data_IF_253357289561
#
_entry.id   IF_253357289561
#
_cell.length_a   1.000
_cell.length_b   1.000
_cell.length_c   1.000
_cell.angle_alpha   90.00
_cell.angle_beta   90.00
_cell.angle_gamma   90.00
#
_symmetry.space_group_name_H-M   'P 1'
#
loop_
_entity.id
_entity.type
_entity.pdbx_description
1 polymer ?
#
# COMPACT_ATOMS: atom_id res chain seq x y z
N UNK A 1 -3.59 22.42 10.69
CA UNK A 1 -4.55 21.89 11.19
C UNK A 1 -4.91 20.56 10.22
N UNK A 2 -4.62 19.44 10.03
CA UNK A 2 -4.59 18.67 11.19
C UNK A 2 -3.42 17.76 11.57
N UNK A 3 -2.97 18.04 12.87
CA UNK A 3 -2.05 16.93 13.71
C UNK A 3 -2.67 15.78 14.41
N UNK A 4 -2.54 14.73 14.23
CA UNK A 4 -2.69 13.56 15.49
C UNK A 4 -1.60 13.29 16.07
N UNK A 5 -2.08 14.51 17.49
CA UNK A 5 -1.07 14.40 18.66
C UNK A 5 -1.30 12.54 19.41
N UNK A 6 -0.44 11.60 19.27
CA UNK A 6 -0.13 10.44 20.13
C UNK A 6 1.06 10.73 21.15
N UNK A 7 0.39 11.19 22.34
CA UNK A 7 1.31 11.44 23.54
C UNK A 7 -0.01 10.94 24.31
N UNK A 8 0.38 10.51 25.39
CA UNK A 8 -0.20 9.74 27.09
C UNK A 8 -1.03 8.85 26.90
N UNK A 9 -0.11 7.79 27.26
CA UNK A 9 -0.94 6.16 27.66
C UNK A 9 0.08 6.81 29.06
N UNK A 10 -0.69 7.35 30.37
CA UNK A 10 -0.41 7.54 31.85
C UNK A 10 0.10 6.18 32.38
N UNK A 11 0.64 5.58 32.64
CA UNK A 11 0.58 3.91 33.67
C UNK A 11 -0.27 4.00 34.90
N UNK A 12 -1.23 3.80 34.69
CA UNK A 12 -2.12 3.30 35.65
C UNK A 12 -1.48 2.49 36.39
N UNK A 13 -1.26 2.75 37.81
CA UNK A 13 -0.94 1.65 38.52
C UNK A 13 -1.80 0.98 39.16
N UNK A 14 -1.96 0.06 38.83
CA UNK A 14 -3.22 -0.92 39.11
C UNK A 14 -3.19 -1.48 40.51
N UNK A 15 -3.78 -1.25 41.55
CA UNK A 15 -3.61 -2.10 42.96
C UNK A 15 -4.43 -3.19 42.97
N UNK A 16 -3.59 -3.84 43.97
CA UNK A 16 -3.62 -5.21 43.61
C UNK A 16 -4.62 -5.96 44.93
N UNK A 17 -5.42 -5.43 45.52
CA UNK A 17 -5.70 -5.87 46.78
C UNK A 17 -7.33 -6.35 46.57
N UNK A 18 -8.12 -6.92 45.76
CA UNK A 18 -9.50 -7.71 45.72
C UNK A 18 -9.35 -8.57 44.66
N UNK A 19 -8.63 -9.74 45.62
CA UNK A 19 -8.39 -10.57 44.45
C UNK A 19 -9.00 -12.31 45.80
N UNK A 20 -8.89 -11.62 46.46
CA UNK A 20 -9.21 -12.67 47.50
C UNK A 20 -10.97 -12.14 48.62
N UNK A 21 -11.87 -13.15 48.21
CA UNK A 21 -13.17 -13.54 48.95
C UNK A 21 -13.87 -13.89 47.97
N UNK A 22 -13.61 -14.84 46.79
CA UNK A 22 -15.08 -15.41 46.25
C UNK A 22 -14.73 -17.47 46.23
N UNK A 23 -14.14 -17.89 47.71
CA UNK A 23 -13.51 -19.35 47.62
C UNK A 23 -13.90 -20.02 49.25
N UNK A 24 -14.56 -19.54 50.01
CA UNK A 24 -14.95 -20.38 51.15
C UNK A 24 -16.46 -19.90 51.71
N UNK A 25 -17.40 -21.40 52.25
CA UNK A 25 -17.92 -21.56 52.33
C UNK A 25 -19.88 -21.59 51.17
N UNK A 26 -20.20 -22.45 51.35
CA UNK A 26 -21.40 -23.29 50.82
C UNK A 26 -21.38 -24.47 50.24
N UNK A 27 -21.35 -25.16 51.73
CA UNK A 27 -21.75 -26.21 52.09
C UNK A 27 -23.51 -26.31 52.86
N UNK A 28 -24.10 -26.06 51.66
CA UNK A 28 -25.25 -26.58 52.23
C UNK A 28 -26.75 -26.02 51.18
N UNK A 29 -27.87 -27.61 50.81
CA UNK A 29 -28.82 -27.46 50.40
C UNK A 29 -30.00 -25.93 50.01
N UNK A 30 -29.80 -25.83 48.87
CA UNK A 30 -30.54 -24.55 48.39
C UNK A 30 -30.52 -24.41 46.99
N UNK A 31 -31.34 -24.76 46.52
CA UNK A 31 -31.90 -24.94 44.47
C UNK A 31 -32.05 -23.55 44.52
N UNK A 32 -31.11 -22.57 44.60
CA UNK A 32 -31.75 -21.10 43.92
C UNK A 32 -30.28 -20.89 42.57
N UNK A 33 -31.29 -20.73 41.72
CA UNK A 33 -30.75 -20.20 40.18
C UNK A 33 -29.59 -19.45 40.32
N UNK A 34 -28.45 -19.51 40.12
CA UNK A 34 -27.06 -19.08 39.42
C UNK A 34 -27.68 -18.20 38.05
N UNK A 35 -28.09 -17.38 38.08
CA UNK A 35 -28.33 -16.76 36.72
C UNK A 35 -27.70 -15.19 36.54
N UNK A 36 -26.75 -14.61 37.18
CA UNK A 36 -26.17 -13.51 37.01
C UNK A 36 -24.84 -13.55 36.57
N UNK A 37 -23.93 -14.34 36.37
CA UNK A 37 -23.20 -14.65 35.76
C UNK A 37 -23.04 -14.74 34.46
N UNK A 38 -24.44 -15.02 33.72
CA UNK A 38 -24.06 -15.53 32.25
C UNK A 38 -24.36 -14.70 31.13
N UNK A 39 -24.97 -13.20 32.28
CA UNK A 39 -25.28 -12.16 31.25
C UNK A 39 -24.13 -11.60 31.01
N UNK A 40 -22.98 -11.49 31.80
CA UNK A 40 -21.77 -10.30 31.61
C UNK A 40 -21.15 -11.38 30.67
N UNK A 41 -21.09 -12.83 30.06
CA UNK A 41 -20.55 -13.26 29.06
C UNK A 41 -21.46 -12.62 27.72
N UNK A 42 -22.18 -12.73 27.54
CA UNK A 42 -23.10 -11.99 26.69
C UNK A 42 -22.97 -10.65 26.04
N UNK A 43 -23.31 -9.61 27.19
CA UNK A 43 -22.80 -8.46 26.85
C UNK A 43 -21.25 -8.19 26.84
N UNK A 44 -20.36 -8.83 27.13
CA UNK A 44 -19.04 -8.85 26.89
C UNK A 44 -18.58 -9.20 24.96
N UNK A 45 -19.14 -10.18 24.96
CA UNK A 45 -18.85 -10.87 23.30
C UNK A 45 -19.88 -9.94 22.34
N UNK A 46 -20.51 -9.20 22.84
CA UNK A 46 -21.54 -8.36 21.80
C UNK A 46 -20.77 -7.39 21.70
N UNK A 47 -20.69 -6.43 22.45
CA UNK A 47 -19.47 -5.83 22.88
C UNK A 47 -18.33 -5.65 22.00
N UNK A 48 -17.43 -6.54 21.98
CA UNK A 48 -16.34 -6.95 21.31
C UNK A 48 -16.98 -7.66 20.12
N UNK A 49 -17.81 -8.08 20.04
CA UNK A 49 -18.23 -8.17 18.20
C UNK A 49 -18.54 -6.73 17.66
N UNK A 50 -19.08 -5.79 17.96
CA UNK A 50 -19.56 -4.72 18.04
C UNK A 50 -18.16 -3.41 17.75
N UNK A 51 -17.21 -3.82 18.27
CA UNK A 51 -15.92 -2.79 18.54
C UNK A 51 -14.80 -3.62 16.77
N UNK A 52 -15.29 -4.85 17.09
CA UNK A 52 -14.38 -5.50 15.75
C UNK A 52 -15.01 -5.02 14.57
N UNK A 53 -16.65 -5.00 14.53
CA UNK A 53 -17.51 -4.61 13.04
C UNK A 53 -17.23 -2.64 13.30
N UNK A 54 -16.98 -2.44 14.18
CA UNK A 54 -16.56 -0.71 14.31
C UNK A 54 -15.25 -0.79 13.72
N UNK A 55 -14.07 -1.39 13.78
CA UNK A 55 -12.84 -1.61 13.43
C UNK A 55 -12.78 -1.73 12.06
N UNK A 56 -13.64 -2.53 11.34
CA UNK A 56 -13.80 -3.19 10.43
C UNK A 56 -14.01 -2.15 9.42
N UNK A 57 -15.42 -1.86 10.20
CA UNK A 57 -16.15 -0.33 8.87
C UNK A 57 -14.98 0.77 8.93
N UNK A 58 -14.78 1.37 10.35
CA UNK A 58 -13.52 2.29 9.95
C UNK A 58 -11.93 2.29 9.46
N UNK A 59 -11.69 1.07 9.23
CA UNK A 59 -10.68 1.01 8.26
C UNK A 59 -11.35 0.80 6.56
N UNK A 60 -12.17 0.54 6.94
CA UNK A 60 -13.16 -0.13 5.47
C UNK A 60 -13.38 1.48 4.25
N UNK A 61 -14.07 2.49 5.32
CA UNK A 61 -14.23 3.78 5.25
C UNK A 61 -13.19 4.70 4.62
N UNK A 62 -12.35 4.56 5.63
CA UNK A 62 -11.03 5.44 5.50
C UNK A 62 -10.02 4.72 4.34
N UNK A 63 -10.48 3.37 3.74
CA UNK A 63 -9.42 3.07 2.57
C UNK A 63 -10.12 3.42 1.47
N UNK A 64 -11.43 3.53 1.59
CA UNK A 64 -11.96 3.82 0.27
C UNK A 64 -12.26 5.36 0.21
N UNK A 65 -12.01 6.16 1.07
CA UNK A 65 -12.00 7.78 0.39
C UNK A 65 -10.47 7.71 0.10
N UNK A 66 -9.61 7.33 0.69
CA UNK A 66 -7.79 7.85 0.04
C UNK A 66 -7.53 7.71 -0.72
N UNK A 67 -8.07 6.08 -0.89
CA UNK A 67 -7.75 6.09 -3.20
C UNK A 67 -8.64 6.65 -3.91
N UNK A 68 -9.59 7.74 -4.21
CA UNK A 68 -10.59 8.07 -4.92
C UNK A 68 -9.43 9.48 -4.94
N UNK A 69 -8.99 10.15 -3.59
CA UNK A 69 -7.98 11.00 -3.69
C UNK A 69 -7.24 11.29 -4.21
N UNK A 70 -6.07 9.75 -4.16
CA UNK A 70 -4.90 9.75 -5.00
C UNK A 70 -4.70 9.45 -6.22
N UNK A 71 -6.01 8.79 -6.64
CA UNK A 71 -6.16 8.68 -8.10
C UNK A 71 -6.17 9.83 -9.12
N UNK A 72 -6.65 11.14 -8.91
CA UNK A 72 -6.37 12.18 -8.97
C UNK A 72 -5.25 12.71 -9.42
N UNK A 73 -4.68 12.98 -8.01
CA UNK A 73 -3.26 13.36 -7.56
C UNK A 73 -2.38 12.72 -8.77
N UNK A 74 -2.21 11.60 -8.79
CA UNK A 74 -1.33 10.90 -9.38
C UNK A 74 -1.72 11.29 -11.11
N UNK A 75 -2.90 10.92 -11.30
CA UNK A 75 -3.17 11.45 -12.98
C UNK A 75 -2.58 12.84 -12.97
N UNK A 76 -3.23 13.99 -12.12
CA UNK A 76 -2.33 15.30 -12.56
C UNK A 76 -1.51 15.27 -12.46
N UNK A 77 -0.36 14.77 -11.91
CA UNK A 77 1.49 14.38 -11.72
C UNK A 77 1.75 14.19 -12.81
N UNK A 78 1.46 13.05 -13.65
CA UNK A 78 1.44 12.34 -14.87
C UNK A 78 0.96 13.19 -15.73
N UNK A 79 -0.26 14.19 -15.93
CA UNK A 79 -0.47 14.79 -16.87
C UNK A 79 0.44 15.95 -16.94
N UNK A 80 1.16 16.40 -15.92
CA UNK A 80 2.03 17.68 -15.69
C UNK A 80 3.51 17.28 -16.44
N UNK A 81 3.65 16.11 -15.94
CA UNK A 81 5.13 15.23 -16.05
C UNK A 81 5.28 15.54 -17.44
N UNK A 82 4.12 15.17 -18.23
CA UNK A 82 4.06 14.51 -19.80
C UNK A 82 4.13 16.45 -20.54
N UNK A 83 3.68 17.21 -20.14
CA UNK A 83 3.47 18.89 -20.47
C UNK A 83 4.83 18.96 -20.73
N UNK A 84 5.58 19.04 -19.18
CA UNK A 84 6.90 19.45 -18.93
C UNK A 84 7.79 19.04 -19.35
N UNK A 85 7.38 17.73 -19.54
CA UNK A 85 8.34 16.68 -20.75
C UNK A 85 8.23 16.97 -22.55
N UNK A 86 7.37 17.73 -22.97
CA UNK A 86 7.10 17.73 -24.29
C UNK A 86 7.80 19.49 -24.25
N UNK A 87 7.38 20.53 -23.42
CA UNK A 87 8.47 21.64 -23.24
C UNK A 87 9.64 21.66 -23.01
N UNK A 88 10.17 20.69 -22.26
CA UNK A 88 11.54 20.77 -22.36
C UNK A 88 12.41 19.92 -23.62
N UNK A 89 11.38 19.39 -24.45
CA UNK A 89 11.92 19.12 -26.14
C UNK A 89 12.03 20.28 -26.77
N UNK A 90 11.28 20.99 -26.85
CA UNK A 90 10.79 22.50 -27.51
C UNK A 90 12.08 23.30 -27.01
N UNK A 91 12.21 23.73 -25.64
CA UNK A 91 13.33 24.19 -24.68
C UNK A 91 14.75 23.98 -25.01
N UNK A 92 15.06 22.77 -25.59
CA UNK A 92 16.23 22.24 -26.18
C UNK A 92 16.45 22.58 -28.15
N UNK A 93 15.30 22.48 -28.20
CA UNK A 93 15.45 22.93 -29.49
C UNK A 93 15.85 24.47 -29.29
N UNK A 94 14.80 25.56 -29.31
CA UNK A 94 15.34 26.84 -28.75
C UNK A 94 16.82 27.01 -28.10
N UNK A 95 17.17 26.17 -27.35
CA UNK A 95 18.90 26.45 -26.86
C UNK A 95 19.50 26.26 -27.74
N UNK A 96 19.32 25.27 -28.56
CA UNK A 96 20.56 24.97 -30.06
C UNK A 96 20.40 25.94 -30.95
N UNK A 97 18.97 26.55 -32.01
CA UNK A 97 19.21 27.45 -31.90
C UNK A 97 19.70 28.86 -31.67
N UNK A 98 19.57 29.41 -30.37
CA UNK A 98 20.05 30.29 -30.01
C UNK A 98 21.57 30.14 -29.67
N UNK A 99 22.64 28.81 -29.87
CA UNK A 99 23.68 28.87 -29.96
C UNK A 99 24.55 29.03 -30.72
N UNK A 100 23.53 28.84 -32.16
CA UNK A 100 24.32 28.74 -33.21
C UNK A 100 24.79 26.89 -33.73
N UNK A 101 25.56 27.44 -35.34
CA UNK A 101 25.38 26.18 -36.57
C UNK A 101 25.99 25.39 -35.34
N UNK A 102 26.94 25.51 -34.03
CA UNK A 102 28.09 24.09 -34.06
C UNK A 102 27.21 23.74 -32.50
N UNK A 103 25.79 24.06 -32.54
CA UNK A 103 25.26 23.56 -31.39
C UNK A 103 24.69 22.67 -30.81
N UNK A 104 24.98 21.26 -32.30
CA UNK A 104 24.73 19.70 -31.50
C UNK A 104 26.03 19.45 -30.96
N UNK A 105 27.20 19.59 -31.38
CA UNK A 105 28.08 18.83 -31.11
C UNK A 105 28.25 19.55 -29.03
N UNK A 106 27.44 20.74 -28.91
CA UNK A 106 27.23 20.74 -27.04
C UNK A 106 26.67 20.09 -26.69
N UNK A 107 25.90 19.49 -26.88
CA UNK A 107 24.90 18.56 -26.27
C UNK A 107 25.75 16.60 -26.34
N UNK A 108 26.55 16.82 -27.51
CA UNK A 108 26.98 15.15 -26.82
C UNK A 108 28.15 15.13 -25.82
N UNK A 109 28.66 16.20 -25.70
CA UNK A 109 29.85 16.21 -25.01
C UNK A 109 29.23 15.66 -23.27
N UNK A 110 30.39 14.70 -22.64
CA UNK A 110 29.46 14.39 -21.36
C UNK A 110 30.15 15.69 -20.34
N UNK A 111 29.52 15.77 -19.39
CA UNK A 111 29.87 16.82 -18.39
C UNK A 111 29.76 16.36 -17.22
N UNK A 112 30.61 16.21 -16.20
CA UNK A 112 30.53 16.42 -14.45
C UNK A 112 29.73 17.40 -13.79
N UNK A 113 29.02 16.26 -12.81
CA UNK A 113 28.18 16.93 -11.97
C UNK A 113 27.09 17.86 -12.04
N UNK A 114 26.35 16.82 -13.47
CA UNK A 114 25.04 17.12 -13.85
C UNK A 114 24.45 15.41 -12.93
N UNK A 115 23.31 16.16 -12.84
CA UNK A 115 22.29 14.90 -11.38
C UNK A 115 22.35 14.10 -12.56
N UNK A 116 21.88 12.20 -12.06
CA UNK A 116 21.79 11.26 -12.77
C UNK A 116 20.36 11.28 -13.46
N UNK A 117 20.14 10.71 -14.50
CA UNK A 117 18.94 10.93 -15.04
C UNK A 117 17.89 9.53 -14.58
N UNK A 118 18.42 8.53 -14.26
CA UNK A 118 18.04 7.63 -13.58
C UNK A 118 17.62 7.40 -12.16
N UNK A 119 16.29 6.67 -11.98
CA UNK A 119 15.57 6.63 -10.69
C UNK A 119 16.22 5.66 -9.64
N UNK A 120 16.74 5.93 -8.60
CA UNK A 120 16.91 5.10 -7.49
C UNK A 120 16.12 4.48 -6.31
N UNK A 121 16.14 3.54 -5.65
CA UNK A 121 15.63 2.82 -4.97
C UNK A 121 15.45 1.51 -5.42
N UNK A 122 14.86 0.79 -4.23
CA UNK A 122 13.93 -0.30 -4.97
C UNK A 122 12.86 -0.14 -4.41
N UNK A 123 12.31 0.44 -3.15
CA UNK A 123 10.55 0.63 -2.78
C UNK A 123 9.98 1.71 -4.30
N UNK A 124 8.94 1.43 -3.77
CA UNK A 124 8.23 2.77 -4.50
C UNK A 124 8.27 4.51 -3.28
N UNK A 125 8.45 4.10 -2.20
CA UNK A 125 8.49 4.89 -1.29
C UNK A 125 9.91 6.04 -1.79
N UNK A 126 10.87 5.29 -1.89
CA UNK A 126 12.39 5.50 -2.18
C UNK A 126 12.41 5.94 -3.47
N UNK A 127 11.71 5.24 -4.58
CA UNK A 127 11.88 5.84 -6.20
C UNK A 127 11.27 6.79 -6.45
N UNK A 128 9.91 7.51 -5.26
CA UNK A 128 9.26 8.35 -5.64
C UNK A 128 9.92 9.74 -4.83
N UNK A 129 10.64 9.38 -3.56
CA UNK A 129 11.42 10.66 -3.11
C UNK A 129 12.99 10.87 -3.59
N UNK A 130 13.24 10.07 -4.35
CA UNK A 130 14.20 9.79 -5.51
C UNK A 130 14.05 10.96 -6.73
N UNK A 131 12.78 10.67 -7.42
CA UNK A 131 12.45 11.78 -8.43
C UNK A 131 11.94 13.15 -7.76
N UNK A 132 11.76 13.36 -6.16
CA UNK A 132 11.44 14.36 -5.85
C UNK A 132 12.87 14.75 -5.47
N UNK A 133 13.94 14.36 -5.38
CA UNK A 133 15.40 14.90 -4.73
C UNK A 133 15.86 15.49 -6.17
N UNK A 134 15.88 14.67 -7.08
CA UNK A 134 16.69 14.58 -8.45
C UNK A 134 15.71 16.01 -9.11
N UNK A 135 14.63 16.06 -8.88
CA UNK A 135 13.77 17.16 -9.15
C UNK A 135 14.66 18.27 -8.37
N UNK A 136 14.69 18.53 -7.63
CA UNK A 136 15.22 19.89 -6.67
C UNK A 136 16.27 20.24 -6.85
N UNK A 137 17.33 18.60 -7.16
CA UNK A 137 18.92 19.08 -7.86
C UNK A 137 18.81 19.81 -9.29
N UNK A 138 17.63 19.42 -9.97
CA UNK A 138 17.59 19.91 -11.60
C UNK A 138 17.17 21.40 -11.61
N UNK A 139 16.47 21.61 -10.84
CA UNK A 139 15.91 23.39 -10.28
C UNK A 139 17.09 24.11 -9.80
N UNK A 140 18.28 23.32 -9.23
CA UNK A 140 19.29 24.37 -9.20
C UNK A 140 20.33 24.48 -10.09
N UNK A 141 20.39 23.72 -11.56
CA UNK A 141 20.85 23.41 -12.12
C UNK A 141 20.59 24.64 -13.30
N UNK A 142 19.02 24.54 -13.38
CA UNK A 142 17.86 25.66 -14.35
C UNK A 142 18.50 27.27 -13.46
N UNK A 143 18.59 27.06 -12.64
CA UNK A 143 19.09 28.76 -11.94
C UNK A 143 20.15 28.87 -12.77
N UNK A 144 21.18 27.98 -12.60
CA UNK A 144 22.66 28.25 -12.88
C UNK A 144 22.57 28.67 -14.62
N UNK A 145 21.69 27.80 -15.68
CA UNK A 145 21.76 28.14 -16.91
C UNK A 145 21.16 28.92 -17.05
N UNK A 146 20.14 29.65 -16.06
CA UNK A 146 19.77 30.92 -16.69
C UNK A 146 20.22 32.32 -16.18
N UNK A 147 21.21 32.10 -15.10
CA UNK A 147 22.25 33.14 -14.79
C UNK A 147 23.16 32.94 -16.33
N UNK A 148 23.95 32.28 -16.53
CA UNK A 148 24.83 32.12 -17.67
C UNK A 148 24.16 32.72 -19.08
N UNK A 149 22.89 32.60 -19.34
CA UNK A 149 22.18 32.62 -20.48
C UNK A 149 21.72 34.08 -20.54
N UNK A 150 21.60 34.63 -19.48
CA UNK A 150 21.48 36.00 -19.04
C UNK A 150 22.38 37.18 -19.36
N UNK A 151 23.88 36.47 -19.23
CA UNK A 151 24.93 37.34 -19.69
C UNK A 151 25.35 36.89 -21.57
N UNK A 152 24.81 36.21 -21.88
CA UNK A 152 24.82 35.64 -23.39
C UNK A 152 23.89 36.20 -24.01
N UNK A 153 22.94 35.95 -23.57
CA UNK A 153 21.62 36.67 -25.02
C UNK A 153 20.57 38.07 -24.31
N UNK A 154 19.70 38.56 -25.07
CA UNK A 154 19.33 39.56 -24.89
C UNK A 154 18.19 39.44 -23.73
N UNK A 155 17.63 40.09 -23.26
CA UNK A 155 16.88 40.28 -22.26
C UNK A 155 15.51 39.31 -22.57
N UNK A 156 15.06 40.10 -24.20
CA UNK A 156 13.84 39.57 -24.12
C UNK A 156 13.84 38.59 -25.39
N UNK A 157 15.05 37.26 -25.04
CA UNK A 157 15.25 36.02 -26.01
C UNK A 157 13.69 34.97 -25.59
N UNK A 158 13.33 34.48 -27.04
CA UNK A 158 12.90 33.11 -25.93
C UNK A 158 13.28 31.98 -25.34
N UNK A 159 14.28 31.70 -25.47
CA UNK A 159 15.34 30.96 -24.86
C UNK A 159 15.14 31.38 -22.71
N UNK A 160 15.23 32.51 -22.96
CA UNK A 160 15.76 33.27 -21.23
C UNK A 160 13.31 32.53 -21.16
N UNK A 161 12.70 33.21 -21.95
CA UNK A 161 11.27 32.78 -21.15
C UNK A 161 10.77 31.70 -20.88
N UNK A 162 11.37 30.64 -22.34
CA UNK A 162 11.49 28.89 -21.97
C UNK A 162 11.96 28.30 -20.54
N UNK A 163 13.03 29.03 -20.70
CA UNK A 163 13.68 28.58 -19.18
C UNK A 163 12.96 28.83 -17.94
N UNK A 164 12.62 29.98 -17.98
CA UNK A 164 11.94 30.65 -16.75
C UNK A 164 10.66 29.46 -16.84
N UNK A 165 9.87 29.47 -17.60
CA UNK A 165 8.52 28.60 -18.19
C UNK A 165 8.58 27.55 -17.33
N UNK A 166 9.99 26.21 -18.21
CA UNK A 166 9.75 24.73 -18.12
C UNK A 166 10.43 24.71 -16.77
N UNK A 167 11.18 25.96 -16.31
CA UNK A 167 11.72 25.85 -14.09
C UNK A 167 10.74 26.12 -13.61
N UNK A 168 9.44 27.01 -13.84
CA UNK A 168 8.28 27.30 -12.93
C UNK A 168 7.45 26.01 -12.61
N UNK A 169 7.31 25.28 -14.17
CA UNK A 169 6.57 24.27 -13.62
C UNK A 169 7.29 23.19 -12.86
N UNK A 170 8.83 22.66 -13.60
CA UNK A 170 9.05 21.77 -12.38
C UNK A 170 8.69 22.17 -11.27
N UNK A 171 9.24 23.57 -10.43
CA UNK A 171 8.90 23.24 -9.15
C UNK A 171 7.30 22.96 -8.80
N UNK A 172 6.27 23.38 -9.77
CA UNK A 172 5.28 22.92 -9.52
C UNK A 172 5.20 21.48 -9.74
N UNK A 173 5.94 20.68 -10.74
CA UNK A 173 5.92 18.75 -10.50
C UNK A 173 6.21 19.14 -9.29
N UNK A 174 7.74 19.09 -8.96
CA UNK A 174 7.93 19.21 -7.33
C UNK A 174 7.43 19.08 -6.12
N UNK A 175 6.26 20.29 -6.37
CA UNK A 175 5.45 20.20 -4.71
C UNK A 175 4.28 19.39 -5.39
N UNK A 176 3.73 19.02 -6.67
CA UNK A 176 2.82 17.82 -6.55
C UNK A 176 3.19 16.08 -6.44
N UNK A 177 5.08 16.42 -6.53
CA UNK A 177 5.44 14.98 -6.08
C UNK A 177 5.29 14.95 -4.27
N UNK A 178 6.21 16.04 -3.99
CA UNK A 178 5.77 15.78 -2.66
C UNK A 178 4.41 15.65 -1.97
N UNK A 179 3.52 16.33 -2.48
CA UNK A 179 2.57 16.19 -1.75
C UNK A 179 1.60 15.03 -1.68
N UNK A 180 1.70 14.53 -3.23
CA UNK A 180 1.82 12.92 -3.43
C UNK A 180 2.51 11.44 -2.59
N UNK A 181 3.77 12.15 -2.44
CA UNK A 181 4.53 11.28 -1.24
C UNK A 181 4.11 11.28 0.12
N UNK A 182 3.84 12.20 0.07
CA UNK A 182 3.28 12.75 1.91
C UNK A 182 1.28 11.76 2.39
N UNK A 183 1.33 12.11 0.97
CA UNK A 183 -0.30 10.79 0.49
C UNK A 183 -0.01 10.15 0.58
N UNK A 184 0.98 9.14 0.13
CA UNK A 184 1.00 7.83 0.18
C UNK A 184 2.06 7.38 1.66
N UNK A 185 2.71 7.96 2.09
CA UNK A 185 3.61 8.12 2.61
C UNK A 185 3.74 8.87 4.41
N UNK A 186 2.35 8.76 5.13
CA UNK A 186 2.54 9.75 6.02
C UNK A 186 3.25 10.12 7.11
N UNK A 187 4.02 8.58 7.39
CA UNK A 187 5.02 8.72 8.44
C UNK A 187 6.19 8.54 8.22
N UNK A 188 6.69 8.56 7.03
CA UNK A 188 7.65 8.44 6.11
C UNK A 188 7.91 10.05 5.73
N UNK A 189 9.06 10.63 6.82
CA UNK A 189 9.94 11.86 6.26
C UNK A 189 10.76 11.51 4.72
N UNK A 190 9.97 12.76 4.02
CA UNK A 190 10.65 13.10 2.67
C UNK A 190 12.51 13.59 2.94
N UNK A 191 13.33 12.85 2.34
CA UNK A 191 14.44 12.38 2.20
C UNK A 191 14.91 14.37 2.09
N UNK A 192 15.70 14.65 2.48
CA UNK A 192 16.60 16.16 2.50
C UNK A 192 16.89 16.24 1.40
N UNK A 193 17.04 17.04 0.77
CA UNK A 193 17.91 17.35 -0.42
C UNK A 193 19.09 17.27 -0.39
N UNK A 194 20.42 16.67 -0.85
CA UNK A 194 21.82 16.26 -0.39
C UNK A 194 22.48 17.75 -0.75
N UNK A 195 22.29 18.24 0.64
CA UNK A 195 23.45 19.54 0.47
C UNK A 195 23.27 20.77 -0.80
N UNK A 196 24.17 21.74 -0.85
CA UNK A 196 24.35 22.68 -2.04
C UNK A 196 24.46 21.66 -3.20
N UNK A 197 23.70 21.25 -3.75
CA UNK A 197 24.55 20.99 -5.11
C UNK A 197 25.54 21.38 -5.69
N UNK A 198 26.44 20.46 -6.06
CA UNK A 198 27.54 20.91 -6.61
C UNK A 198 27.84 21.20 -8.33
N UNK A 199 27.46 22.68 -7.82
CA UNK A 199 27.71 23.35 -8.97
C UNK A 199 28.70 23.62 -9.56
N UNK A 200 29.04 23.73 -10.92
CA UNK A 200 30.31 23.44 -11.18
C UNK A 200 30.94 24.98 -11.57
N UNK A 201 32.42 24.79 -11.50
CA UNK A 201 32.88 26.83 -10.98
C UNK A 201 32.45 27.51 -12.23
N UNK A 202 32.80 28.97 -12.13
CA UNK A 202 32.73 30.29 -13.00
C UNK A 202 33.49 29.18 -14.47
N UNK A 203 32.81 29.06 -15.43
CA UNK A 203 33.42 28.56 -16.75
C UNK A 203 33.23 29.26 -17.69
N UNK A 204 34.12 28.82 -18.79
CA UNK A 204 34.36 29.56 -20.00
C UNK A 204 32.99 29.57 -21.09
N UNK A 205 32.65 30.46 -22.05
CA UNK A 205 31.62 30.72 -22.70
C UNK A 205 31.39 29.71 -23.12
N UNK A 206 32.00 28.79 -23.71
CA UNK A 206 31.70 27.50 -24.56
C UNK A 206 31.16 26.35 -23.82
N UNK A 207 31.87 26.06 -22.59
CA UNK A 207 31.96 25.40 -21.60
C UNK A 207 30.45 25.57 -20.75
N UNK A 208 29.93 26.94 -20.95
CA UNK A 208 28.33 27.23 -20.23
C UNK A 208 27.54 26.91 -21.48
N UNK A 209 27.78 27.00 -22.74
CA UNK A 209 26.94 26.25 -23.60
C UNK A 209 26.95 24.35 -23.99
N UNK A 210 27.69 24.29 -23.67
CA UNK A 210 27.99 22.60 -23.43
C UNK A 210 27.20 22.01 -22.12
N UNK A 211 27.02 23.33 -21.04
CA UNK A 211 26.99 22.51 -19.37
C UNK A 211 25.02 22.97 -19.59
N UNK A 212 24.59 23.89 -19.95
CA UNK A 212 23.51 24.19 -20.22
C UNK A 212 22.57 23.04 -21.41
N UNK A 213 23.53 22.57 -22.51
CA UNK A 213 22.76 21.60 -23.07
C UNK A 213 22.86 20.14 -22.31
N UNK A 214 23.66 19.95 -22.05
CA UNK A 214 24.01 18.80 -21.16
C UNK A 214 22.37 18.13 -19.96
N UNK A 215 22.58 19.57 -19.42
CA UNK A 215 21.75 19.60 -18.38
C UNK A 215 20.44 19.34 -19.16
N UNK A 216 19.75 20.39 -20.09
CA UNK A 216 18.06 20.58 -20.54
C UNK A 216 18.21 18.92 -21.08
N UNK A 217 19.22 18.34 -21.65
CA UNK A 217 18.54 16.80 -22.27
C UNK A 217 18.85 15.76 -21.13
N UNK A 218 19.83 15.92 -20.02
CA UNK A 218 19.53 14.64 -19.26
C UNK A 218 18.13 15.53 -18.24
N UNK A 219 17.94 16.57 -18.22
CA UNK A 219 16.92 16.56 -17.71
C UNK A 219 15.24 15.73 -18.75
N UNK A 220 15.38 16.20 -19.78
CA UNK A 220 14.09 15.56 -20.81
C UNK A 220 14.24 13.70 -20.29
N UNK A 221 15.75 13.55 -20.25
CA UNK A 221 15.75 12.00 -20.45
C UNK A 221 15.41 11.39 -18.84
N UNK A 222 15.55 12.43 -17.84
CA UNK A 222 15.07 12.45 -16.46
C UNK A 222 13.27 12.67 -16.00
N UNK A 223 12.67 13.24 -16.82
CA UNK A 223 11.49 13.52 -16.91
C UNK A 223 11.06 11.97 -17.93
N UNK A 224 11.64 11.51 -18.53
CA UNK A 224 10.94 10.33 -19.61
C UNK A 224 10.87 8.89 -18.56
N UNK A 225 11.95 9.08 -18.08
CA UNK A 225 11.83 8.33 -15.92
C UNK A 225 11.26 8.49 -15.57
N UNK A 226 10.58 9.22 -15.61
CA UNK A 226 9.34 9.58 -13.90
C UNK A 226 8.04 9.52 -15.08
N UNK A 227 8.13 9.84 -15.88
CA UNK A 227 6.64 9.09 -16.78
C UNK A 227 6.38 7.61 -16.46
N UNK A 228 7.04 6.89 -17.03
CA UNK A 228 7.36 5.64 -16.60
C UNK A 228 7.08 5.14 -15.32
N UNK A 229 7.92 6.04 -14.79
CA UNK A 229 7.22 5.50 -13.10
C UNK A 229 6.39 5.63 -12.42
N UNK A 230 5.94 6.87 -12.98
CA UNK A 230 4.81 7.14 -12.30
C UNK A 230 3.32 6.18 -13.11
N UNK A 231 3.57 5.83 -14.54
CA UNK A 231 2.66 4.85 -14.99
C UNK A 231 3.03 3.22 -14.21
N UNK A 232 4.42 3.00 -13.67
CA UNK A 232 4.50 1.93 -13.11
C UNK A 232 3.49 1.55 -11.55
N UNK A 233 3.64 2.93 -10.95
CA UNK A 233 3.16 3.16 -9.50
C UNK A 233 1.58 2.98 -9.93
N UNK A 234 0.81 3.71 -11.05
CA UNK A 234 -0.49 3.81 -11.24
C UNK A 234 -1.09 2.30 -11.39
N UNK A 235 -0.75 1.65 -12.82
CA UNK A 235 -0.45 0.21 -12.50
C UNK A 235 -0.79 -0.61 -11.07
N UNK A 236 0.42 -0.75 -10.30
CA UNK A 236 0.45 -1.50 -9.50
C UNK A 236 -0.79 -0.90 -8.07
N UNK A 237 -0.92 0.31 -8.23
CA UNK A 237 -2.04 0.42 -7.32
C UNK A 237 -3.84 0.19 -7.80
N UNK A 238 -3.77 -0.28 -8.64
CA UNK A 238 -5.28 -0.26 -9.22
C UNK A 238 -4.71 -2.13 -9.08
N UNK A 239 -4.18 -3.40 -8.82
CA UNK A 239 -4.06 -4.46 -8.94
C UNK A 239 -3.99 -4.76 -7.71
N UNK A 240 -3.55 -3.90 -6.36
CA UNK A 240 -3.94 -3.64 -5.35
C UNK A 240 -5.15 -3.52 -4.80
N UNK A 241 -5.97 -2.22 -5.50
CA UNK A 241 -6.97 -2.14 -5.63
C UNK A 241 -8.30 -3.03 -5.73
N UNK A 242 -7.89 -3.84 -7.04
CA UNK A 242 -8.95 -4.92 -7.55
C UNK A 242 -8.89 -6.12 -6.19
N UNK A 243 -7.38 -6.42 -6.05
CA UNK A 243 -7.06 -7.43 -5.10
C UNK A 243 -7.72 -6.75 -3.79
N UNK A 244 -8.11 -6.10 -3.14
CA UNK A 244 -8.69 -5.69 -1.67
C UNK A 244 -10.09 -5.41 -2.32
N UNK A 245 -10.62 -5.55 -2.84
CA UNK A 245 -11.98 -5.25 -3.45
C UNK A 245 -12.43 -6.70 -3.36
N UNK A 246 -11.60 -7.87 -4.23
CA UNK A 246 -11.89 -9.26 -4.20
C UNK A 246 -11.64 -9.84 -2.84
N UNK A 247 -11.18 -9.22 -2.28
CA UNK A 247 -11.08 -10.33 -0.65
C UNK A 247 -11.97 -9.42 -0.06
N UNK A 248 -12.63 -8.50 0.11
CA UNK A 248 -13.65 -8.17 0.42
C UNK A 248 -14.81 -8.57 0.13
N UNK A 249 -15.32 -8.66 -1.19
CA UNK A 249 -15.99 -9.86 -1.21
C UNK A 249 -16.25 -10.97 -0.86
N UNK A 250 -15.22 -12.01 -0.61
CA UNK A 250 -15.03 -13.18 0.13
C UNK A 250 -15.68 -12.98 1.25
N UNK A 251 -14.96 -11.91 2.06
CA UNK A 251 -15.17 -11.87 3.52
C UNK A 251 -16.61 -11.63 3.74
N UNK A 252 -17.59 -10.94 3.09
CA UNK A 252 -18.85 -10.82 2.59
C UNK A 252 -19.55 -11.75 2.89
N UNK A 253 -19.36 -12.78 1.57
CA UNK A 253 -19.88 -14.15 0.91
C UNK A 253 -19.67 -14.94 2.33
N UNK A 254 -18.64 -15.17 3.03
CA UNK A 254 -18.52 -15.91 4.11
C UNK A 254 -19.12 -15.64 5.43
N UNK A 255 -19.43 -14.01 5.50
CA UNK A 255 -20.21 -13.79 6.68
C UNK A 255 -21.55 -14.29 6.35
N UNK A 256 -22.39 -13.87 5.72
CA UNK A 256 -23.27 -14.19 4.56
C UNK A 256 -23.79 -15.33 4.97
N UNK A 257 -22.59 -16.58 4.65
CA UNK A 257 -22.64 -18.14 4.81
C UNK A 257 -22.69 -18.60 6.29
N UNK A 258 -22.16 -17.81 6.80
CA UNK A 258 -22.02 -18.03 8.57
C UNK A 258 -23.88 -17.44 9.27
N UNK A 259 -23.70 -16.85 9.18
CA UNK A 259 -25.34 -16.37 9.25
C UNK A 259 -26.47 -17.05 8.44
N UNK A 260 -26.54 -17.95 7.55
CA UNK A 260 -27.60 -18.41 7.16
C UNK A 260 -27.06 -19.88 7.85
N UNK A 261 -26.11 -20.62 7.97
CA UNK A 261 -25.36 -22.23 9.01
C UNK A 261 -26.46 -21.57 10.72
N UNK A 262 -26.16 -20.31 11.04
CA UNK A 262 -26.70 -20.32 12.14
C UNK A 262 -28.43 -20.42 12.14
N UNK A 263 -28.88 -19.42 11.65
CA UNK A 263 -30.21 -19.41 11.02
C UNK A 263 -30.65 -20.94 10.94
N UNK A 264 -30.15 -22.04 10.08
CA UNK A 264 -30.26 -23.34 10.06
C UNK A 264 -30.10 -23.84 11.28
N UNK A 265 -28.98 -23.88 12.07
CA UNK A 265 -29.30 -24.28 13.31
C UNK A 265 -30.16 -24.12 14.27
N UNK A 266 -30.91 -22.93 14.71
CA UNK A 266 -31.82 -22.98 15.33
C UNK A 266 -33.01 -22.89 15.27
N UNK A 267 -33.35 -23.29 13.87
CA UNK A 267 -34.54 -24.51 13.66
C UNK A 267 -34.05 -25.75 14.41
N UNK A 268 -34.55 -26.29 14.87
CA UNK A 268 -34.85 -27.61 15.58
C UNK A 268 -35.32 -28.84 14.56
N UNK A 269 -35.36 -28.58 13.15
CA UNK A 269 -36.19 -29.15 12.25
C UNK A 269 -34.60 -29.92 11.51
N UNK A 270 -33.73 -30.28 11.53
CA UNK A 270 -32.52 -30.56 11.37
C UNK A 270 -32.61 -32.23 10.93
N UNK A 271 -33.30 -32.74 11.28
CA UNK A 271 -33.82 -34.37 11.09
C UNK A 271 -34.81 -34.18 9.97
N UNK A 272 -35.56 -33.12 9.90
CA UNK A 272 -36.66 -33.20 8.35
C UNK A 272 -36.08 -32.70 7.35
N UNK A 273 -34.76 -31.73 7.30
CA UNK A 273 -34.20 -31.58 6.02
C UNK A 273 -33.12 -32.41 5.17
N UNK A 274 -32.78 -33.33 6.32
CA UNK A 274 -31.66 -34.46 5.84
C UNK A 274 -32.39 -35.54 5.39
N UNK A 275 -33.39 -35.47 5.68
CA UNK A 275 -34.57 -36.45 4.18
C UNK A 275 -34.71 -36.27 3.42
N UNK A 276 -34.79 -35.00 2.94
CA UNK A 276 -35.27 -34.55 1.73
C UNK A 276 -33.73 -34.48 0.92
N UNK A 277 -32.86 -34.32 1.50
CA UNK A 277 -31.41 -34.31 0.08
C UNK A 277 -30.84 -35.67 -0.07
N UNK A 278 -31.48 -36.63 0.75
CA UNK A 278 -31.09 -38.25 0.38
C UNK A 278 -31.63 -38.31 -0.64
N UNK A 279 -32.62 -37.90 -1.75
CA UNK A 279 -33.47 -38.05 -2.55
C UNK A 279 -33.41 -37.82 -3.95
N UNK A 280 -32.05 -36.53 -4.24
CA UNK A 280 -31.81 -36.36 -5.50
C UNK A 280 -30.22 -36.25 -6.04
N UNK A 281 -30.03 -36.88 -7.23
CA UNK A 281 -28.98 -36.92 -7.92
C UNK A 281 -28.86 -35.65 -8.76
N UNK A 282 -27.91 -35.07 -8.94
CA UNK A 282 -27.60 -34.16 -9.32
C UNK A 282 -26.35 -34.01 -10.38
N UNK A 283 -26.02 -34.29 -11.67
CA UNK A 283 -25.58 -34.10 -12.82
C UNK A 283 -24.01 -33.22 -12.53
N UNK A 284 -22.82 -33.80 -12.15
CA UNK A 284 -21.28 -33.10 -12.37
C UNK A 284 -20.98 -32.13 -13.74
N UNK A 285 -20.64 -31.24 -13.44
CA UNK A 285 -19.44 -30.04 -14.22
C UNK A 285 -18.84 -29.26 -13.92
N UNK A 286 -17.46 -30.15 -14.11
CA UNK A 286 -16.14 -28.92 -13.53
C UNK A 286 -16.14 -28.42 -12.27
N UNK A 287 -15.93 -28.72 -11.26
CA UNK A 287 -15.26 -28.41 -10.04
C UNK A 287 -15.54 -28.95 -8.87
N UNK A 288 -14.61 -29.68 -8.25
CA UNK A 288 -14.50 -30.76 -7.19
C UNK A 288 -14.57 -29.93 -5.93
N UNK A 289 -16.20 -29.36 -5.23
CA UNK A 289 -16.25 -28.77 -4.03
C UNK A 289 -16.23 -30.07 -3.16
N UNK A 290 -15.20 -30.64 -2.41
CA UNK A 290 -15.40 -31.73 -1.25
C UNK A 290 -16.33 -31.54 0.06
N UNK A 291 -17.74 -31.38 0.30
CA UNK A 291 -18.24 -31.18 1.02
C UNK A 291 -18.19 -32.17 2.19
N UNK A 292 -17.75 -31.76 3.48
CA UNK A 292 -17.81 -33.17 4.69
C UNK A 292 -18.90 -33.63 5.19
N UNK A 293 -19.53 -34.54 5.41
CA UNK A 293 -20.52 -34.82 5.70
C UNK A 293 -20.51 -35.10 7.62
N UNK A 294 -21.55 -35.13 8.40
CA UNK A 294 -21.85 -34.99 9.61
C UNK A 294 -21.94 -36.71 10.08
N UNK A 295 -21.42 -36.87 11.17
CA UNK A 295 -21.59 -38.59 11.54
C UNK A 295 -21.85 -37.84 13.06
N UNK A 296 -23.29 -38.31 13.24
CA UNK A 296 -23.66 -38.24 14.83
C UNK A 296 -23.48 -39.31 15.81
N UNK A 297 -22.90 -39.17 16.75
CA UNK A 297 -23.00 -39.78 18.28
C UNK A 297 -23.00 -38.66 19.14
N UNK A 298 -23.70 -38.83 20.05
CA UNK A 298 -23.80 -37.82 21.41
C UNK A 298 -22.26 -38.45 21.66
N UNK A 299 -21.90 -37.18 22.51
CA UNK A 299 -20.81 -36.73 23.89
C UNK A 299 -19.35 -36.28 23.34
N UNK A 300 -19.18 -35.58 22.80
CA UNK A 300 -18.07 -34.66 22.29
C UNK A 300 -18.25 -34.42 20.65
N UNK A 301 -18.55 -32.72 20.97
CA UNK A 301 -18.35 -32.07 19.57
C UNK A 301 -16.58 -31.96 18.85
N UNK A 302 -15.92 -33.13 18.20
CA UNK A 302 -15.00 -32.69 17.80
C UNK A 302 -14.59 -32.18 16.46
N UNK A 303 -14.40 -31.09 16.03
CA UNK A 303 -14.83 -30.43 15.01
C UNK A 303 -13.13 -31.27 13.73
N UNK A 304 -13.71 -31.74 12.61
CA UNK A 304 -12.64 -32.07 11.81
C UNK A 304 -12.46 -31.14 10.82
N UNK A 305 -11.67 -29.80 11.00
CA UNK A 305 -11.21 -28.80 9.74
C UNK A 305 -10.82 -29.83 8.78
N UNK A 306 -10.93 -29.63 7.84
CA UNK A 306 -10.07 -30.52 6.39
C UNK A 306 -9.75 -28.94 5.87
N UNK A 307 -8.67 -29.36 5.45
CA UNK A 307 -7.85 -28.06 4.48
C UNK A 307 -9.06 -27.40 3.40
N UNK A 308 -8.58 -26.33 3.69
CA UNK A 308 -9.61 -25.25 1.99
C UNK A 308 -7.99 -24.97 1.29
N UNK A 309 -8.19 -25.69 0.24
CA UNK A 309 -6.90 -24.90 -0.78
C UNK A 309 -7.78 -23.78 -1.46
N UNK A 310 -7.80 -22.72 -1.77
CA UNK A 310 -8.12 -21.85 -2.83
C UNK A 310 -7.12 -21.19 -3.78
N UNK A 311 -8.08 -22.03 -5.00
CA UNK A 311 -6.74 -21.17 -5.81
C UNK A 311 -7.63 -20.13 -6.54
N UNK A 312 -6.51 -18.47 -6.03
CA UNK A 312 -7.17 -17.64 -6.41
C UNK A 312 -6.67 -16.97 -7.89
N UNK A 313 -5.72 -17.27 -8.71
CA UNK A 313 -4.46 -16.60 -9.88
C UNK A 313 -3.99 -18.19 -9.75
N UNK A 314 -3.13 -18.47 -11.28
CA UNK A 314 -2.44 -19.41 -12.23
C UNK A 314 -1.22 -19.62 -10.88
N UNK A 315 -0.97 -18.97 -10.17
CA UNK A 315 0.66 -19.10 -9.68
C UNK A 315 0.39 -18.43 -8.00
N UNK A 316 -0.56 -18.56 -7.87
CA UNK A 316 -0.94 -18.46 -5.92
C UNK A 316 -1.82 -19.00 -5.31
N UNK A 317 -0.90 -20.27 -4.46
CA UNK A 317 -1.55 -21.00 -3.02
C UNK A 317 -1.61 -20.62 -1.81
N UNK A 318 -2.56 -20.63 -1.36
CA UNK A 318 -2.79 -20.32 -0.06
C UNK A 318 -3.40 -21.64 0.75
N UNK A 319 -2.98 -22.19 1.50
CA UNK A 319 -3.52 -23.24 2.60
C UNK A 319 -3.51 -22.76 3.86
N UNK A 320 -4.65 -23.01 4.80
CA UNK A 320 -5.36 -22.80 5.75
C UNK A 320 -5.23 -23.81 6.47
N UNK A 321 -4.46 -24.24 7.39
CA UNK A 321 -4.49 -25.03 8.65
C UNK A 321 -4.78 -24.40 10.41
N UNK A 322 -6.14 -25.13 10.55
CA UNK A 322 -6.64 -24.74 12.04
C UNK A 322 -5.45 -26.04 12.78
N UNK A 323 -4.97 -25.52 13.87
CA UNK A 323 -4.19 -26.62 14.82
C UNK A 323 -5.40 -26.84 15.83
N UNK A 324 -6.01 -27.70 16.34
CA UNK A 324 -5.93 -27.84 17.43
C UNK A 324 -5.41 -28.86 18.48
N UNK A 325 -4.10 -28.16 18.87
CA UNK A 325 -3.54 -29.15 19.65
C UNK A 325 -3.83 -28.37 21.04
N UNK A 326 -3.95 -29.42 22.17
CA UNK A 326 -5.24 -28.85 23.36
C UNK A 326 -4.79 -27.74 24.67
N UNK A 327 -3.99 -27.04 23.99
CA UNK A 327 -3.59 -25.48 24.23
C UNK A 327 -4.51 -24.40 24.47
N UNK A 328 -4.93 -23.40 25.10
CA UNK A 328 -6.03 -22.76 25.18
C UNK A 328 -5.80 -21.67 24.19
N UNK A 329 -5.34 -21.37 23.37
CA UNK A 329 -5.40 -20.27 22.06
C UNK A 329 -4.97 -21.29 21.32
N UNK A 330 -5.94 -20.85 20.28
CA UNK A 330 -6.18 -21.47 18.50
C UNK A 330 -5.00 -20.67 17.93
N UNK A 331 -4.02 -21.06 16.71
CA UNK A 331 -3.15 -20.39 16.08
C UNK A 331 -3.95 -20.33 14.77
N UNK A 332 -3.84 -19.32 14.35
CA UNK A 332 -4.28 -19.64 12.56
C UNK A 332 -2.61 -19.07 11.90
N UNK A 333 -2.25 -20.14 11.15
CA UNK A 333 -1.77 -20.49 10.47
C UNK A 333 -1.31 -20.48 8.60
N UNK A 334 -0.81 -19.65 8.62
CA UNK A 334 -1.35 -18.71 6.71
C UNK A 334 0.03 -18.53 6.11
N UNK A 335 0.12 -20.13 4.84
CA UNK A 335 1.19 -20.29 4.56
C UNK A 335 0.40 -20.07 2.95
N UNK A 336 2.00 -18.92 2.37
CA UNK A 336 1.52 -18.50 1.15
C UNK A 336 2.80 -19.32 0.74
N UNK A 337 2.33 -20.03 -0.90
CA UNK A 337 3.60 -20.33 -1.38
C UNK A 337 3.75 -19.61 -2.97
N UNK A 338 4.86 -19.00 -3.49
CA UNK A 338 5.08 -18.09 -4.38
C UNK A 338 5.89 -19.00 -4.74
N UNK A 339 5.11 -19.19 -6.27
CA UNK A 339 6.48 -19.75 -7.20
C UNK A 339 6.95 -18.55 -8.40
N UNK A 340 8.33 -18.56 -8.73
CA UNK A 340 9.08 -17.78 -9.61
C UNK A 340 9.22 -18.69 -10.89
N UNK A 341 8.72 -17.66 -12.16
CA UNK A 341 8.79 -18.29 -13.54
C UNK A 341 10.16 -18.14 -13.63
N UNK A 342 10.96 -19.83 -13.89
CA UNK A 342 11.51 -20.43 -15.23
C UNK A 342 12.79 -19.80 -14.47
N UNK A 343 13.74 -19.93 -13.91
CA UNK A 343 15.27 -20.65 -14.41
C UNK A 343 16.04 -21.73 -13.47
N UNK A 344 15.61 -20.85 -11.89
CA UNK A 344 16.22 -21.64 -10.84
C UNK A 344 15.05 -22.40 -10.08
N UNK A 345 14.94 -23.75 -9.43
CA UNK A 345 13.97 -24.67 -9.13
C UNK A 345 14.16 -24.14 -7.26
N UNK A 346 13.67 -23.26 -6.98
CA UNK A 346 13.38 -23.10 -5.45
C UNK A 346 12.58 -22.11 -5.02
N UNK A 347 11.41 -23.35 -4.31
CA UNK A 347 10.46 -22.67 -4.07
C UNK A 347 10.76 -21.83 -2.21
N UNK A 348 10.28 -20.54 -2.46
CA UNK A 348 10.53 -19.77 -1.14
C UNK A 348 8.99 -19.92 -0.30
N UNK A 349 9.13 -20.22 1.05
CA UNK A 349 7.93 -20.74 2.08
C UNK A 349 8.13 -19.58 2.95
N UNK A 350 6.87 -18.45 2.37
CA UNK A 350 7.01 -17.24 3.90
C UNK A 350 5.37 -17.68 4.58
N UNK A 351 5.88 -18.07 5.88
CA UNK A 351 5.05 -18.54 6.56
C UNK A 351 4.85 -17.51 8.05
N UNK A 352 3.53 -16.48 8.16
CA UNK A 352 3.09 -15.80 8.99
C UNK A 352 2.59 -16.63 10.28
N UNK A 353 2.57 -16.17 11.34
CA UNK A 353 1.98 -16.79 12.67
C UNK A 353 1.48 -15.58 13.25
N UNK A 354 -0.30 -15.51 13.41
CA UNK A 354 -0.77 -14.47 13.98
C UNK A 354 -1.09 -15.24 15.46
N UNK A 355 -0.34 -14.58 16.18
CA UNK A 355 -0.59 -14.91 17.56
C UNK A 355 -1.88 -13.98 18.59
N UNK A 356 -3.21 -14.27 18.86
CA UNK A 356 -4.15 -13.32 18.71
C UNK A 356 -3.45 -13.10 20.49
N UNK A 357 -2.72 -11.99 20.83
CA UNK A 357 -3.17 -12.07 22.45
C UNK A 357 -4.28 -11.65 23.02
N UNK A 358 -5.35 -12.16 23.28
CA UNK A 358 -6.06 -11.49 24.26
C UNK A 358 -5.72 -11.98 25.73
N UNK A 359 -4.65 -10.44 26.34
CA UNK A 359 -4.78 -10.29 27.91
C UNK A 359 -6.11 -9.84 28.73
N UNK A 360 -6.67 -10.82 28.86
CA UNK A 360 -8.07 -10.39 29.95
C UNK A 360 -7.36 -8.87 30.76
N UNK A 361 -8.17 -7.55 30.51
CA UNK A 361 -7.97 -6.53 31.85
C UNK A 361 -9.09 -6.94 33.21
#
# INVERSE_FOLDING_TARGET
MCGFCLKFLKRCDYDKSTQFACDTAWRMNGHVKSMHCQTFKDLATTLLSLLLVMAVYSTRTVAASRNQQCGNSLQQTVRLTRLVQKESVDLIKTYKASQGEMSELFCKVSVNNVPDPNISGLESSERIASVYTQLQAFLAHFKRVYEQQTDLQLPMSPLLTELTTVSARSRNLAALINSFYQSLFPNLPLPEPAGPTTLPPPQNVFQQKVYGCVVLKTYKEFLSNVTRELRNIKSKLKENQEAAETLTELISARNDACVQHKAASDRKDFMTLAARLAGHKVPVGVGQITVCGFNGAASSCKWKCKSVEVQVLKDIKYSMNCFQDGSIHPWLKIRKEVSESKEHNKSTFITWYVQGMLRFV
#
